data_IF_681918947238
#
_entry.id   IF_681918947238
#
_cell.length_a   1.000
_cell.length_b   1.000
_cell.length_c   1.000
_cell.angle_alpha   90.00
_cell.angle_beta   90.00
_cell.angle_gamma   90.00
#
_symmetry.space_group_name_H-M   'P 1'
#
loop_
_entity.id
_entity.type
_entity.pdbx_description
1 polymer ?
#
# COMPACT_ATOMS: atom_id res chain seq x y z
N UNK A 1 6.16 14.59 8.54
CA UNK A 1 6.26 13.76 6.89
C UNK A 1 5.19 13.09 7.20
N UNK A 2 4.16 13.38 5.75
CA UNK A 2 3.20 12.71 5.93
C UNK A 2 3.44 11.31 4.62
N UNK A 3 4.32 10.82 4.39
CA UNK A 3 4.85 9.80 3.31
C UNK A 3 4.00 9.06 3.35
N UNK A 4 3.55 8.10 4.39
CA UNK A 4 3.07 6.76 4.43
C UNK A 4 1.41 7.38 3.92
N UNK A 5 1.23 8.04 3.97
CA UNK A 5 -0.52 8.42 3.82
C UNK A 5 -0.70 9.11 2.14
N UNK A 6 0.52 9.33 1.92
CA UNK A 6 0.55 9.86 0.29
C UNK A 6 1.23 8.38 -0.65
N UNK A 7 1.73 7.67 -0.12
CA UNK A 7 1.53 6.32 -0.92
C UNK A 7 0.66 5.59 -1.13
N UNK A 8 -0.20 5.74 0.27
CA UNK A 8 -1.42 4.75 0.38
C UNK A 8 -2.08 5.30 -0.85
N UNK A 9 -2.33 6.53 -0.59
CA UNK A 9 -3.29 7.45 -1.74
C UNK A 9 -3.34 7.52 -2.79
N UNK A 10 -1.80 6.53 -3.64
CA UNK A 10 -1.69 6.61 -4.74
C UNK A 10 -2.22 4.84 -5.47
N UNK A 11 -2.34 4.24 -4.13
CA UNK A 11 -2.67 2.73 -4.56
C UNK A 11 -4.06 2.31 -3.88
N UNK A 12 -5.10 3.97 -3.38
CA UNK A 12 -6.47 3.74 -3.05
C UNK A 12 -6.99 3.35 -4.18
N UNK A 13 -7.06 3.53 -5.38
CA UNK A 13 -8.10 3.67 -6.50
C UNK A 13 -8.21 1.66 -7.06
N UNK A 14 -6.62 1.31 -6.58
CA UNK A 14 -6.70 -0.17 -6.47
C UNK A 14 -6.54 -1.18 -5.81
N UNK A 15 -7.11 -0.72 -4.82
CA UNK A 15 -7.48 -1.04 -3.61
C UNK A 15 -9.60 -1.47 -3.72
N UNK A 16 -10.06 -2.57 -3.57
CA UNK A 16 -10.87 -3.12 -4.14
C UNK A 16 -11.96 -2.78 -2.95
N UNK A 17 -13.21 -2.05 -3.54
CA UNK A 17 -13.98 -1.11 -2.73
C UNK A 17 -13.91 -1.73 -1.68
N UNK A 18 -14.03 -2.55 -0.64
CA UNK A 18 -15.17 -3.19 0.48
C UNK A 18 -13.71 -3.64 1.33
N UNK A 19 -12.87 -2.88 1.52
CA UNK A 19 -11.60 -3.34 2.78
C UNK A 19 -11.24 -2.23 3.19
N UNK A 20 -11.35 -2.37 4.60
CA UNK A 20 -10.63 -1.26 5.83
C UNK A 20 -8.99 -1.73 5.97
N UNK A 21 -8.18 -1.02 5.70
CA UNK A 21 -6.25 -0.99 5.69
C UNK A 21 -6.20 0.17 6.97
N UNK A 22 -5.69 -1.17 7.81
CA UNK A 22 -4.75 -0.39 9.14
C UNK A 22 -3.33 -0.24 8.65
N UNK A 23 -3.03 0.14 8.12
CA UNK A 23 -1.38 0.73 8.39
C UNK A 23 -0.56 1.25 9.33
N UNK A 24 0.11 0.46 9.82
CA UNK A 24 1.77 0.06 11.58
C UNK A 24 2.50 0.97 10.54
N UNK A 25 3.15 2.31 10.90
CA UNK A 25 3.91 2.98 10.55
C UNK A 25 5.23 2.18 11.68
N UNK A 26 6.37 1.47 11.41
CA UNK A 26 7.69 1.29 11.94
C UNK A 26 8.59 2.33 12.13
N UNK A 27 9.39 2.70 13.20
CA UNK A 27 10.76 3.45 13.06
C UNK A 27 11.24 3.63 11.82
N UNK A 28 11.39 2.70 11.30
CA UNK A 28 12.54 2.82 10.17
C UNK A 28 12.11 3.43 8.60
N UNK A 29 10.83 3.78 8.66
CA UNK A 29 10.15 4.76 7.41
C UNK A 29 10.65 6.11 7.83
N UNK A 30 11.49 6.51 8.69
CA UNK A 30 11.59 7.90 9.20
C UNK A 30 12.99 8.26 8.22
N UNK A 31 13.70 7.27 7.87
CA UNK A 31 14.82 6.90 7.20
C UNK A 31 14.89 6.74 5.41
N UNK A 32 13.36 6.39 5.34
CA UNK A 32 13.10 5.81 3.91
C UNK A 32 12.47 7.11 3.10
N UNK A 33 13.00 6.80 1.66
CA UNK A 33 12.50 7.60 0.86
C UNK A 33 11.11 7.01 -0.02
N UNK A 34 10.60 8.05 -0.30
CA UNK A 34 9.05 8.02 -0.64
C UNK A 34 8.79 6.52 -1.69
N UNK A 35 9.50 6.48 -2.28
CA UNK A 35 9.68 5.49 -3.46
C UNK A 35 9.82 4.33 -3.01
N UNK A 36 10.27 4.15 -1.93
CA UNK A 36 10.83 2.65 -1.03
C UNK A 36 9.55 2.83 0.19
N UNK A 37 9.11 3.68 0.30
CA UNK A 37 7.45 3.78 0.79
C UNK A 37 6.53 3.06 0.25
N UNK A 38 6.31 3.61 -1.25
CA UNK A 38 5.62 3.20 -1.95
C UNK A 38 5.40 1.54 -2.72
N UNK A 39 6.73 1.34 -2.68
CA UNK A 39 7.20 -0.11 -3.20
C UNK A 39 7.01 -0.70 -2.07
N UNK A 40 7.44 -0.82 -0.55
CA UNK A 40 6.55 -1.32 0.20
C UNK A 40 4.84 -1.74 0.37
N UNK A 41 4.41 -0.56 0.21
CA UNK A 41 2.98 -0.09 0.39
C UNK A 41 2.49 -1.44 -0.37
N UNK A 42 3.03 -1.54 -1.73
CA UNK A 42 2.52 -1.89 -2.84
C UNK A 42 2.70 -3.13 -2.97
N UNK A 43 3.70 -3.47 -2.16
CA UNK A 43 4.05 -5.01 -2.36
C UNK A 43 3.39 -5.92 -0.91
N UNK A 44 2.93 -4.99 0.25
CA UNK A 44 1.98 -5.63 1.25
C UNK A 44 0.33 -5.94 0.88
N UNK A 45 0.27 -5.10 0.18
CA UNK A 45 -1.03 -4.54 -0.23
C UNK A 45 -1.44 -5.99 -1.89
N UNK A 46 -0.32 -6.13 -2.17
CA UNK A 46 -0.30 -7.08 -3.19
C UNK A 46 -0.29 -8.62 -2.40
N UNK A 47 0.59 -9.12 -1.43
CA UNK A 47 0.56 -10.20 -0.49
C UNK A 47 -0.41 -10.42 0.18
N UNK A 48 -1.50 -8.80 0.43
CA UNK A 48 -2.74 -9.11 1.34
C UNK A 48 -3.93 -8.91 0.13
N UNK A 49 -3.80 -9.72 -0.62
CA UNK A 49 -4.58 -9.61 -2.18
C UNK A 49 -5.85 -8.25 -1.96
N UNK A 50 -4.90 -7.38 -1.58
CA UNK A 50 -6.04 -6.07 -1.72
C UNK A 50 -5.93 -5.37 -3.18
N UNK A 51 -4.70 -5.86 -3.76
CA UNK A 51 -4.64 -5.13 -5.22
C UNK A 51 -4.33 -5.96 -6.19
N UNK A 52 -4.98 -6.22 -7.06
CA UNK A 52 -5.05 -7.59 -8.23
C UNK A 52 -4.13 -7.04 -9.19
N UNK A 53 -3.20 -7.87 -9.27
CA UNK A 53 -2.38 -8.07 -10.24
C UNK A 53 -2.93 -9.53 -10.96
N UNK A 54 -4.00 -9.90 -10.89
CA UNK A 54 -4.16 -11.46 -11.00
C UNK A 54 -6.04 -12.22 -10.71
N UNK A 55 -6.43 -10.95 -10.30
CA UNK A 55 -8.05 -11.39 -10.19
C UNK A 55 -8.69 -11.50 -11.31
N UNK A 56 -8.17 -11.97 -12.43
CA UNK A 56 -9.09 -12.35 -13.63
C UNK A 56 -9.37 -13.85 -12.99
N UNK A 57 -11.03 -13.97 -12.42
CA UNK A 57 -11.51 -14.54 -11.98
C UNK A 57 -12.43 -14.72 -13.42
N UNK A 58 -12.25 -16.39 -13.87
CA UNK A 58 -12.65 -17.02 -14.84
C UNK A 58 -14.28 -16.78 -15.04
#
# INVERSE_FOLDING_TARGET
RRLLREAIRLQRPAIAAVWDVVMIARPAIVAARFQEVDAACRALLTQAGLIDAARSEP
#
